data_IF_517510184693
#
_entry.id   IF_517510184693
#
_cell.length_a   1.000
_cell.length_b   1.000
_cell.length_c   1.000
_cell.angle_alpha   90.00
_cell.angle_beta   90.00
_cell.angle_gamma   90.00
#
_symmetry.space_group_name_H-M   'P 1'
#
loop_
_entity.id
_entity.type
_entity.pdbx_description
1 polymer ?
#
# COMPACT_ATOMS: atom_id res chain seq x y z
N UNK A 1 7.60 11.32 2.04
CA UNK A 1 8.68 10.05 2.52
C UNK A 1 7.86 8.73 1.66
N UNK A 2 8.56 7.92 1.26
CA UNK A 2 7.84 7.30 0.17
C UNK A 2 8.15 5.57 0.90
N UNK A 3 6.76 5.13 1.12
CA UNK A 3 6.17 4.18 2.14
C UNK A 3 5.63 2.73 1.32
N UNK A 4 6.51 1.63 1.62
CA UNK A 4 5.65 0.38 0.78
C UNK A 4 4.67 -0.04 2.07
N UNK A 5 3.27 -0.31 1.88
CA UNK A 5 2.24 -0.80 2.49
C UNK A 5 1.79 -2.15 2.15
N UNK A 6 2.43 -3.13 2.77
CA UNK A 6 2.02 -4.72 2.49
C UNK A 6 0.97 -5.29 3.02
N UNK A 7 -0.21 -5.31 2.19
CA UNK A 7 -1.53 -5.57 2.91
C UNK A 7 -2.79 -5.02 3.11
N UNK A 8 -3.55 -4.95 2.05
CA UNK A 8 -4.93 -4.41 2.15
C UNK A 8 -6.56 -5.15 2.83
N UNK A 9 -5.74 -6.15 4.45
CA UNK A 9 -6.95 -6.15 5.03
C UNK A 9 -8.11 -4.94 5.77
N UNK A 10 -8.91 -5.54 6.45
CA UNK A 10 -9.64 -4.87 7.41
C UNK A 10 -8.82 -3.09 7.97
N UNK A 11 -8.14 -3.66 8.23
CA UNK A 11 -6.98 -2.68 9.00
C UNK A 11 -6.27 -2.12 7.72
N UNK A 12 -5.43 -2.67 7.15
CA UNK A 12 -4.40 -2.01 6.24
C UNK A 12 -4.96 -1.05 5.02
N UNK A 13 -6.15 -1.35 4.41
CA UNK A 13 -6.79 -0.94 3.67
C UNK A 13 -6.93 1.16 4.03
N UNK A 14 -7.62 1.13 5.18
CA UNK A 14 -8.00 2.67 5.49
C UNK A 14 -6.80 3.14 5.94
N UNK A 15 -5.81 2.36 6.82
CA UNK A 15 -4.37 2.97 7.24
C UNK A 15 -3.89 3.36 6.50
N UNK A 16 -3.22 3.04 4.66
CA UNK A 16 -2.63 3.04 3.70
C UNK A 16 -3.27 4.56 3.56
N UNK A 17 -4.81 4.41 3.45
CA UNK A 17 -5.75 5.57 2.57
C UNK A 17 -4.96 6.94 3.70
N UNK A 18 -5.49 6.90 4.86
CA UNK A 18 -5.01 7.76 5.74
C UNK A 18 -3.37 8.19 5.87
N UNK A 19 -2.22 7.68 5.33
CA UNK A 19 -0.83 8.03 5.49
C UNK A 19 -0.79 8.22 3.60
N UNK A 20 -1.36 8.12 2.93
CA UNK A 20 -1.41 8.54 1.74
C UNK A 20 -1.92 10.28 1.46
N UNK A 21 -3.13 10.44 2.25
CA UNK A 21 -3.88 11.48 2.17
C UNK A 21 -3.11 12.30 3.69
N UNK A 22 -1.88 11.93 4.40
CA UNK A 22 -1.11 12.76 5.16
C UNK A 22 0.10 13.52 4.20
N UNK A 23 -0.26 13.07 3.24
CA UNK A 23 1.24 13.50 2.21
C UNK A 23 2.55 12.77 2.13
N UNK A 24 2.38 11.58 2.42
CA UNK A 24 2.90 10.21 2.45
C UNK A 24 3.23 10.09 0.49
N UNK A 25 4.12 9.39 0.04
CA UNK A 25 3.94 8.70 -1.30
C UNK A 25 3.55 7.37 -1.16
N UNK A 26 2.85 6.36 -1.08
CA UNK A 26 2.52 5.09 -1.00
C UNK A 26 2.64 4.11 -2.03
N UNK A 27 3.31 2.98 -2.09
CA UNK A 27 3.27 2.15 -3.22
C UNK A 27 2.48 0.85 -2.24
N UNK A 28 1.37 0.35 -2.83
CA UNK A 28 0.41 -1.12 -1.88
C UNK A 28 0.99 -1.93 -2.44
N UNK A 29 0.91 -2.82 -2.13
CA UNK A 29 0.76 -4.05 -2.37
C UNK A 29 -0.06 -5.20 -1.37
N UNK A 30 -1.16 -5.97 -2.53
CA UNK A 30 -1.92 -7.14 -1.69
C UNK A 30 -2.14 -8.60 -2.77
N UNK A 31 -2.03 -9.65 -1.65
CA UNK A 31 -2.12 -10.62 -2.63
C UNK A 31 -2.82 -10.81 -3.61
N UNK A 32 -4.34 -10.10 -3.29
CA UNK A 32 -5.42 -9.74 -4.43
C UNK A 32 -5.04 -8.24 -4.80
N UNK A 33 -4.73 -8.81 -6.30
CA UNK A 33 -4.42 -7.72 -7.06
C UNK A 33 -5.88 -6.87 -7.42
N UNK A 34 -7.33 -6.72 -7.32
CA UNK A 34 -7.92 -6.07 -7.61
C UNK A 34 -8.47 -4.99 -6.29
N UNK A 35 -7.65 -5.51 -5.35
CA UNK A 35 -8.36 -4.56 -3.88
C UNK A 35 -7.10 -3.42 -3.94
N UNK A 36 -6.04 -3.97 -4.52
CA UNK A 36 -5.13 -2.58 -4.69
C UNK A 36 -4.92 -1.57 -5.51
N UNK A 37 -5.57 -1.99 -6.93
CA UNK A 37 -6.19 -1.59 -7.77
C UNK A 37 -7.82 -0.52 -7.01
N UNK A 38 -8.30 -1.23 -6.69
CA UNK A 38 -9.24 -0.10 -5.71
C UNK A 38 -8.89 0.85 -4.93
N UNK A 39 -7.74 0.38 -4.06
CA UNK A 39 -6.83 1.54 -3.34
C UNK A 39 -6.96 2.68 -3.81
N UNK A 40 -5.77 2.24 -4.88
CA UNK A 40 -5.21 3.54 -5.86
C UNK A 40 -6.37 4.11 -6.87
N UNK A 41 -7.17 3.71 -7.05
CA UNK A 41 -8.13 4.48 -7.49
C UNK A 41 -9.26 5.43 -6.41
N UNK A 42 -9.41 4.81 -5.15
CA UNK A 42 -9.41 5.70 -4.28
C UNK A 42 -8.61 7.07 -3.93
N UNK A 43 -7.23 6.35 -3.61
CA UNK A 43 -6.36 6.96 -2.78
C UNK A 43 -5.23 8.24 -3.56
N UNK A 44 -5.41 7.45 -4.72
CA UNK A 44 -4.27 8.22 -5.16
C UNK A 44 -2.62 7.61 -6.17
N UNK A 45 -2.30 6.94 -4.47
CA UNK A 45 -1.12 6.19 -4.50
C UNK A 45 -0.74 5.53 -5.81
N UNK A 46 0.20 4.62 -5.70
CA UNK A 46 0.95 3.59 -6.63
C UNK A 46 0.46 2.23 -5.79
N UNK A 47 0.62 0.93 -7.49
CA UNK A 47 0.24 -0.25 -6.92
C UNK A 47 1.44 -0.95 -7.26
N UNK A 48 2.21 -1.88 -6.66
CA UNK A 48 3.43 -2.77 -7.60
C UNK A 48 2.56 -4.51 -7.56
N UNK A 49 3.27 -5.09 -8.61
CA UNK A 49 2.62 -6.02 -8.61
C UNK A 49 3.24 -7.34 -7.71
N UNK A 50 4.23 -6.91 -6.98
CA UNK A 50 5.19 -7.88 -5.75
C UNK A 50 6.08 -7.33 -4.66
N UNK A 51 5.79 -7.52 -3.06
CA UNK A 51 6.13 -6.87 -2.14
C UNK A 51 7.51 -6.28 -2.37
N UNK A 52 8.32 -7.24 -3.03
CA UNK A 52 9.50 -6.66 -3.38
C UNK A 52 9.72 -5.30 -4.33
N UNK A 53 8.88 -5.28 -5.38
CA UNK A 53 8.97 -4.03 -5.64
C UNK A 53 8.28 -2.63 -5.34
N UNK A 54 7.32 -3.26 -4.66
CA UNK A 54 6.30 -2.34 -3.60
C UNK A 54 7.91 -1.58 -2.48
N UNK A 55 8.68 -2.52 -2.43
CA UNK A 55 9.99 -2.00 -0.97
C UNK A 55 11.14 -1.16 -2.28
N UNK A 56 11.21 -1.71 -3.45
CA UNK A 56 12.49 -1.67 -4.14
C UNK A 56 12.90 0.21 -3.47
N UNK A 57 12.04 0.92 -3.50
CA UNK A 57 12.37 2.73 -3.47
C UNK A 57 11.73 3.12 -2.20
N UNK A 58 11.33 2.29 -1.19
CA UNK A 58 10.63 2.55 0.12
C UNK A 58 11.71 3.23 0.94
N UNK A 59 11.07 4.61 1.71
CA UNK A 59 11.83 5.11 3.11
C UNK A 59 11.68 3.95 4.09
N UNK A 60 10.43 3.17 4.52
CA UNK A 60 9.98 2.53 5.30
C UNK A 60 8.94 1.26 4.59
N UNK A 61 8.96 0.20 5.37
CA UNK A 61 8.16 -0.90 4.78
C UNK A 61 7.38 -1.45 6.16
N UNK A 62 5.77 -1.19 5.46
CA UNK A 62 4.88 -1.08 6.65
C UNK A 62 4.28 -2.73 6.23
N UNK A 63 3.81 -3.61 7.15
CA UNK A 63 3.18 -4.93 6.69
C UNK A 63 2.02 -5.32 7.96
N UNK A 64 1.06 -5.37 6.88
CA UNK A 64 0.04 -5.60 7.75
C UNK A 64 -0.82 -6.74 7.40
N UNK A 65 -0.16 -7.76 7.41
CA UNK A 65 -0.93 -9.05 6.81
C UNK A 65 -1.63 -10.10 7.76
N UNK A 66 -2.51 -10.50 7.28
CA UNK A 66 -3.16 -11.94 7.88
C UNK A 66 -2.38 -12.92 7.57
N UNK A 67 -2.85 -14.54 7.90
CA UNK A 67 -2.61 -16.01 8.02
C UNK A 67 -3.51 -16.02 6.60
#
# INVERSE_FOLDING_TARGET
MRVAFLGLGVMGYPMAGHLERAGHNLTVYNRTRSKADAWVKEYGGEAAPTPAEAAANADVVLACVGR
#
